data_IF_853527245662
#
_entry.id   IF_853527245662
#
_cell.length_a   1.000
_cell.length_b   1.000
_cell.length_c   1.000
_cell.angle_alpha   90.00
_cell.angle_beta   90.00
_cell.angle_gamma   90.00
#
_symmetry.space_group_name_H-M   'P 1'
#
loop_
_entity.id
_entity.type
_entity.pdbx_description
1 polymer ?
#
# COMPACT_ATOMS: atom_id res chain seq x y z
N UNK A 1 -10.74 40.94 9.79
CA UNK A 1 -11.03 39.74 9.25
C UNK A 1 -10.59 39.22 10.09
N UNK A 2 -10.60 37.92 10.80
CA UNK A 2 -10.23 37.00 11.26
C UNK A 2 -9.59 36.50 10.62
N UNK A 3 -8.15 36.12 10.86
CA UNK A 3 -7.20 34.86 9.83
C UNK A 3 -7.80 33.61 9.98
N UNK A 4 -8.92 32.79 9.29
CA UNK A 4 -8.89 31.32 9.36
C UNK A 4 -7.72 30.39 9.27
N UNK A 5 -7.28 30.00 10.38
CA UNK A 5 -5.62 28.86 10.02
C UNK A 5 -6.38 28.25 9.78
N UNK A 6 -5.56 27.34 8.36
CA UNK A 6 -5.64 26.17 8.17
C UNK A 6 -4.22 25.34 8.67
N UNK A 7 -4.23 24.52 9.41
CA UNK A 7 -3.50 23.00 9.24
C UNK A 7 -4.22 22.13 8.14
N UNK A 8 -3.70 22.04 7.23
CA UNK A 8 -3.50 21.44 6.01
C UNK A 8 -2.56 19.92 6.08
N UNK A 9 -2.68 18.48 5.88
CA UNK A 9 -1.88 17.69 5.89
C UNK A 9 -0.83 17.81 4.64
N UNK A 10 0.26 18.02 4.47
CA UNK A 10 1.42 18.04 3.25
C UNK A 10 1.51 16.69 2.88
N UNK A 11 1.33 15.70 3.54
CA UNK A 11 1.82 14.45 3.15
C UNK A 11 0.92 13.16 3.92
N UNK A 12 1.18 12.03 3.35
CA UNK A 12 0.43 10.70 3.68
C UNK A 12 0.21 10.28 5.58
N UNK A 13 1.75 11.02 5.88
CA UNK A 13 2.04 10.57 7.11
C UNK A 13 1.64 11.45 8.70
N UNK A 14 0.89 12.77 7.94
CA UNK A 14 0.11 13.65 8.31
C UNK A 14 -1.07 13.87 8.52
N UNK A 15 -1.84 12.89 7.67
CA UNK A 15 -2.95 12.69 7.84
C UNK A 15 -3.45 12.18 9.03
N UNK A 16 -5.04 12.68 9.36
CA UNK A 16 -5.68 11.78 10.65
C UNK A 16 -6.31 10.47 10.47
N UNK A 17 -6.49 9.47 11.14
CA UNK A 17 -6.89 7.96 11.24
C UNK A 17 -8.21 8.28 9.97
N UNK A 18 -8.97 9.00 10.31
CA UNK A 18 -10.49 9.19 9.41
C UNK A 18 -9.88 10.02 8.06
N UNK A 19 -9.21 11.05 8.12
CA UNK A 19 -8.61 11.40 6.52
C UNK A 19 -8.39 10.28 5.22
N UNK A 20 -7.39 9.52 6.21
CA UNK A 20 -6.63 8.40 5.34
C UNK A 20 -7.86 7.37 5.24
N UNK A 21 -8.43 6.86 5.53
CA UNK A 21 -9.59 6.02 5.57
C UNK A 21 -10.44 6.74 4.35
N UNK A 22 -10.88 7.80 4.06
CA UNK A 22 -11.74 8.46 3.48
C UNK A 22 -11.17 8.76 1.95
N UNK A 23 -9.89 9.14 2.40
CA UNK A 23 -8.95 9.16 1.12
C UNK A 23 -8.75 8.12 0.50
N UNK A 24 -8.19 6.88 0.95
CA UNK A 24 -7.61 5.65 0.44
C UNK A 24 -9.28 5.15 -0.60
N UNK A 25 -10.30 5.14 0.80
CA UNK A 25 -11.41 5.03 0.04
C UNK A 25 -11.91 5.59 -1.39
N UNK A 26 -11.74 6.92 -1.58
CA UNK A 26 -11.84 7.49 -2.71
C UNK A 26 -10.49 7.15 -4.22
N UNK A 27 -9.82 7.08 -4.11
CA UNK A 27 -8.29 6.48 -4.30
C UNK A 27 -8.39 4.94 -4.76
N UNK A 28 -8.83 4.50 -4.18
CA UNK A 28 -9.39 3.01 -4.88
C UNK A 28 -10.50 2.89 -5.36
N UNK A 29 -11.49 4.01 -5.97
CA UNK A 29 -12.78 3.79 -6.27
C UNK A 29 -12.14 3.80 -8.00
N UNK A 30 -12.46 3.55 -8.55
CA UNK A 30 -12.54 3.43 -10.15
C UNK A 30 -13.27 3.54 -11.26
N UNK A 31 -14.57 3.86 -10.28
CA UNK A 31 -16.20 3.39 -10.67
C UNK A 31 -16.10 5.13 -11.10
N UNK A 32 -16.26 6.19 -10.80
CA UNK A 32 -16.59 7.29 -10.20
C UNK A 32 -15.65 8.37 -11.20
N UNK A 33 -15.47 9.55 -11.65
CA UNK A 33 -15.23 10.07 -11.92
C UNK A 33 -13.64 10.67 -11.39
N UNK A 34 -12.64 10.72 -11.77
CA UNK A 34 -11.30 11.25 -10.78
C UNK A 34 -11.03 12.39 -10.43
N UNK A 35 -11.60 13.28 -11.29
CA UNK A 35 -11.90 14.99 -10.77
C UNK A 35 -12.90 14.63 -9.74
N UNK A 36 -13.90 14.35 -9.39
CA UNK A 36 -14.69 14.48 -9.04
C UNK A 36 -14.02 13.97 -6.91
N UNK A 37 -13.23 12.49 -7.34
CA UNK A 37 -13.14 11.78 -6.21
C UNK A 37 -12.03 12.58 -5.31
N UNK A 38 -11.34 13.55 -6.81
CA UNK A 38 -10.40 14.64 -6.04
C UNK A 38 -10.71 15.67 -5.26
N UNK A 39 -11.10 16.01 -6.07
CA UNK A 39 -12.30 17.45 -5.42
C UNK A 39 -12.94 17.12 -3.84
N UNK A 40 -13.20 15.84 -3.71
CA UNK A 40 -14.13 15.38 -2.65
C UNK A 40 -12.71 14.98 -1.78
N UNK A 41 -11.74 14.27 -1.91
CA UNK A 41 -10.38 13.96 -1.32
C UNK A 41 -9.89 15.49 -0.58
N UNK A 42 -9.70 16.55 -1.64
CA UNK A 42 -9.29 18.09 -1.56
C UNK A 42 -10.36 18.64 0.18
N UNK A 43 -11.35 18.39 -0.19
CA UNK A 43 -12.48 18.60 0.67
C UNK A 43 -12.43 17.92 2.52
N UNK A 44 -11.68 16.51 2.58
CA UNK A 44 -11.25 15.88 3.83
C UNK A 44 -10.51 16.75 3.81
N UNK A 45 -9.34 16.66 2.96
CA UNK A 45 -8.25 17.17 2.96
C UNK A 45 -8.33 18.67 4.34
N UNK A 46 -8.51 19.54 4.06
CA UNK A 46 -9.28 20.86 4.37
C UNK A 46 -10.47 20.55 5.58
N UNK A 47 -10.78 19.78 6.25
CA UNK A 47 -11.93 19.07 6.96
C UNK A 47 -11.09 18.39 8.25
N UNK A 48 -9.88 17.78 8.37
CA UNK A 48 -9.03 17.30 9.13
C UNK A 48 -10.02 16.52 9.83
N UNK A 49 -10.69 16.34 10.57
CA UNK A 49 -11.39 15.54 10.94
C UNK A 49 -13.26 15.77 10.77
N UNK A 50 -14.19 14.81 10.65
CA UNK A 50 -15.73 15.02 10.36
C UNK A 50 -16.84 15.69 11.48
N UNK A 51 -15.75 16.37 12.16
CA UNK A 51 -16.76 17.37 13.18
C UNK A 51 -17.99 18.53 12.39
N UNK A 52 -18.72 18.44 13.01
CA UNK A 52 -19.80 19.69 12.35
C UNK A 52 -19.23 21.32 12.31
N UNK A 53 -17.82 22.02 13.46
CA UNK A 53 -17.33 22.98 13.29
C UNK A 53 -16.16 22.99 12.42
N UNK A 54 -16.08 21.92 11.89
CA UNK A 54 -14.88 22.19 10.78
C UNK A 54 -15.48 21.71 8.94
N UNK A 55 -16.22 21.11 9.12
CA UNK A 55 -17.75 21.38 7.96
C UNK A 55 -17.80 22.85 7.73
N UNK A 56 -18.65 23.12 8.55
CA UNK A 56 -18.87 24.67 8.71
C UNK A 56 -18.02 25.58 8.49
N UNK A 57 -16.88 25.58 8.83
CA UNK A 57 -15.21 26.18 8.55
C UNK A 57 -15.15 25.78 6.88
N UNK A 58 -15.44 25.07 6.48
CA UNK A 58 -14.84 24.41 5.24
C UNK A 58 -15.87 25.37 4.49
N UNK A 59 -17.05 25.02 4.92
CA UNK A 59 -17.97 26.00 3.76
C UNK A 59 -17.83 27.31 4.19
N UNK A 60 -17.81 27.73 4.59
CA UNK A 60 -17.18 29.47 5.12
C UNK A 60 -16.35 29.62 3.54
N UNK A 61 -15.18 28.95 4.14
CA UNK A 61 -14.11 28.87 2.88
C UNK A 61 -14.68 29.43 1.54
N UNK A 62 -15.48 27.85 1.37
CA UNK A 62 -15.73 27.96 -0.25
C UNK A 62 -16.69 28.79 -0.25
N UNK A 63 -17.23 29.80 0.15
CA UNK A 63 -18.16 30.72 0.35
C UNK A 63 -17.47 32.34 -0.50
N UNK A 64 -16.43 31.90 -0.23
CA UNK A 64 -15.10 33.01 -0.24
C UNK A 64 -14.14 32.52 -1.65
N UNK A 65 -13.59 31.30 -1.54
CA UNK A 65 -12.59 30.81 -2.60
C UNK A 65 -13.31 29.44 -3.17
N UNK A 66 -12.90 29.63 -4.50
CA UNK A 66 -13.14 28.07 -5.39
C UNK A 66 -12.29 27.19 -5.30
N UNK A 67 -13.71 25.46 -5.18
CA UNK A 67 -12.75 24.22 -4.88
C UNK A 67 -11.37 24.67 -5.79
N UNK A 68 -11.41 25.39 -6.98
CA UNK A 68 -10.25 24.76 -8.01
C UNK A 68 -9.05 25.12 -7.23
N UNK A 69 -8.95 26.61 -6.42
CA UNK A 69 -8.17 27.44 -6.25
C UNK A 69 -7.04 26.25 -5.04
N UNK A 70 -8.14 25.35 -4.01
CA UNK A 70 -7.56 24.67 -3.50
C UNK A 70 -6.92 23.27 -3.77
N UNK A 71 -7.61 22.76 -5.09
CA UNK A 71 -6.88 21.56 -5.64
C UNK A 71 -5.03 21.30 -5.20
N UNK A 72 -4.63 22.87 -5.22
CA UNK A 72 -3.21 22.13 -5.14
C UNK A 72 -2.59 21.69 -4.12
N UNK A 73 -3.71 21.67 -2.65
CA UNK A 73 -3.56 21.57 -1.69
C UNK A 73 -2.78 19.95 -1.40
N UNK A 74 -3.88 19.57 -2.20
CA UNK A 74 -4.06 17.58 -2.62
C UNK A 74 -3.08 17.34 -3.19
N UNK A 75 -1.93 18.12 -3.65
CA UNK A 75 -0.99 17.70 -5.09
C UNK A 75 0.00 16.49 -4.20
N UNK A 76 -0.18 16.38 -3.08
CA UNK A 76 0.77 15.66 -2.70
C UNK A 76 0.28 14.09 -2.66
N UNK A 77 -1.55 13.94 -3.13
CA UNK A 77 -2.28 12.80 -3.16
C UNK A 77 -2.09 12.02 -4.80
N UNK A 78 -1.52 12.59 -5.58
CA UNK A 78 -1.15 12.65 -7.16
C UNK A 78 0.24 12.17 -6.86
N UNK A 79 1.18 12.47 -6.07
CA UNK A 79 2.77 12.27 -6.48
C UNK A 79 3.38 11.56 -5.52
N UNK A 80 2.99 11.14 -4.16
CA UNK A 80 3.62 10.59 -3.00
C UNK A 80 3.42 9.57 -2.75
N UNK A 81 4.34 9.32 -2.31
CA UNK A 81 4.09 7.35 -1.65
C UNK A 81 4.53 7.39 -0.36
N UNK A 82 4.69 7.95 0.54
CA UNK A 82 5.07 7.90 1.61
C UNK A 82 4.47 7.17 2.93
N UNK A 83 3.15 6.43 2.50
CA UNK A 83 1.92 6.19 3.91
C UNK A 83 2.96 4.38 3.44
N UNK A 84 3.44 4.20 4.42
CA UNK A 84 4.23 2.88 4.64
C UNK A 84 3.91 2.29 5.82
N UNK A 85 2.56 2.85 7.12
CA UNK A 85 2.43 2.54 8.12
C UNK A 85 0.97 1.54 8.72
N UNK A 86 0.80 0.61 8.54
CA UNK A 86 -0.77 -0.28 8.85
C UNK A 86 -1.17 -0.09 10.15
N UNK A 87 -2.73 -0.09 10.20
CA UNK A 87 -3.10 0.50 11.29
C UNK A 87 -3.37 -1.15 12.19
N UNK A 88 -3.28 -0.74 13.00
CA UNK A 88 -3.63 -2.07 14.11
C UNK A 88 -5.17 -2.35 14.02
N UNK A 89 -4.93 -3.22 14.41
CA UNK A 89 -6.73 -4.35 13.98
C UNK A 89 -7.30 -4.60 15.63
N UNK A 90 -6.64 -5.74 15.98
CA UNK A 90 -6.97 -6.23 17.08
C UNK A 90 -5.48 -7.04 17.94
N UNK A 91 -5.40 -6.90 19.29
CA UNK A 91 -4.66 -7.11 19.95
C UNK A 91 -3.75 -8.65 19.99
N UNK A 92 -4.49 -9.35 19.22
CA UNK A 92 -4.55 -10.57 19.08
C UNK A 92 -3.95 -10.79 17.47
N UNK A 93 -3.40 -10.17 16.53
CA UNK A 93 -2.52 -10.14 15.21
C UNK A 93 -1.88 -8.99 15.49
N UNK A 94 -0.64 -9.89 14.97
CA UNK A 94 0.94 -8.86 14.61
C UNK A 94 0.58 -7.80 13.49
N UNK A 95 0.54 -6.72 13.42
CA UNK A 95 0.91 -5.41 12.77
C UNK A 95 1.89 -5.84 11.99
N UNK A 96 1.94 -5.44 10.57
CA UNK A 96 2.75 -5.67 9.81
C UNK A 96 3.82 -4.07 9.99
N UNK A 97 4.78 -4.55 10.57
CA UNK A 97 5.72 -3.21 10.21
C UNK A 97 6.18 -2.10 9.55
N UNK A 98 6.73 -0.83 9.04
CA UNK A 98 6.67 -0.21 8.43
C UNK A 98 7.16 -0.85 7.04
N UNK A 99 6.87 -0.54 5.82
CA UNK A 99 7.68 -1.00 4.67
C UNK A 99 7.75 -2.33 4.51
N UNK A 100 6.87 -3.61 5.51
CA UNK A 100 6.69 -5.05 5.59
C UNK A 100 8.75 -5.30 6.05
N UNK A 101 9.04 -4.67 7.03
CA UNK A 101 10.27 -5.05 7.68
C UNK A 101 10.76 -6.00 8.09
N UNK A 102 9.26 -6.60 9.29
CA UNK A 102 9.35 -7.94 9.29
C UNK A 102 8.31 -9.20 8.16
N UNK A 103 8.20 -8.71 7.34
CA UNK A 103 7.75 -9.38 6.43
C UNK A 103 8.44 -10.58 5.62
N UNK A 104 8.24 -12.03 6.24
CA UNK A 104 9.12 -12.94 4.92
C UNK A 104 8.55 -13.06 3.32
N UNK A 105 9.62 -13.53 2.51
CA UNK A 105 9.30 -13.48 0.93
C UNK A 105 8.34 -14.47 0.90
N UNK A 106 8.35 -15.45 1.69
CA UNK A 106 6.89 -16.21 1.48
C UNK A 106 5.66 -15.27 1.51
N UNK A 107 5.75 -14.38 2.83
CA UNK A 107 4.43 -13.61 3.28
C UNK A 107 4.37 -12.73 1.91
N UNK A 108 5.22 -12.03 1.43
CA UNK A 108 4.98 -10.77 0.44
C UNK A 108 4.82 -11.48 -0.57
N UNK A 109 5.04 -12.82 -0.93
CA UNK A 109 4.67 -13.48 -2.47
C UNK A 109 3.42 -14.06 -2.06
N UNK A 110 2.39 -14.17 -1.38
CA UNK A 110 1.38 -14.23 -1.60
C UNK A 110 0.78 -12.70 -1.14
N UNK A 111 1.19 -12.06 -0.33
CA UNK A 111 0.28 -10.19 -0.91
C UNK A 111 0.49 -10.04 -2.40
N UNK A 112 1.87 -9.84 -3.08
CA UNK A 112 2.45 -9.93 -4.22
C UNK A 112 0.87 -10.22 -5.44
N UNK A 113 0.69 -11.59 -5.05
CA UNK A 113 0.04 -12.12 -5.55
C UNK A 113 -1.34 -11.19 -5.72
N UNK A 114 -1.98 -11.41 -4.52
CA UNK A 114 -3.54 -11.05 -4.54
C UNK A 114 -3.42 -9.81 -4.48
N UNK A 115 -2.37 -8.80 -4.48
CA UNK A 115 -2.32 -7.11 -5.18
C UNK A 115 -2.76 -7.14 -6.58
N UNK A 116 -1.75 -8.15 -7.35
CA UNK A 116 -1.92 -8.34 -8.53
C UNK A 116 -3.39 -8.74 -9.49
N UNK A 117 -4.33 -9.43 -8.61
CA UNK A 117 -5.13 -10.09 -9.21
C UNK A 117 -6.41 -8.91 -8.44
N UNK A 118 -6.29 -8.50 -7.45
CA UNK A 118 -6.98 -6.91 -7.48
C UNK A 118 -6.48 -5.80 -7.96
N UNK A 119 -5.40 -5.52 -8.25
CA UNK A 119 -4.83 -4.28 -9.27
C UNK A 119 -6.25 -4.85 -10.79
N UNK A 120 -5.88 -6.01 -11.22
CA UNK A 120 -6.68 -6.82 -12.16
C UNK A 120 -7.83 -6.40 -12.31
N UNK A 121 -8.96 -6.85 -11.01
CA UNK A 121 -10.12 -7.32 -11.38
C UNK A 121 -10.64 -6.31 -10.66
N UNK A 122 -10.15 -5.82 -9.26
CA UNK A 122 -11.12 -4.73 -8.73
C UNK A 122 -12.15 -5.71 -7.65
N UNK A 123 -11.60 -6.93 -7.12
CA UNK A 123 -12.62 -7.50 -6.47
C UNK A 123 -12.12 -7.20 -5.07
N UNK A 124 -13.84 -6.95 -4.62
CA UNK A 124 -13.23 -6.92 -3.07
C UNK A 124 -12.36 -8.02 -2.17
N UNK A 125 -12.77 -9.69 -2.55
CA UNK A 125 -12.65 -10.69 -2.17
C UNK A 125 -11.34 -10.58 -2.28
N UNK A 126 -10.17 -10.46 -3.18
CA UNK A 126 -9.01 -10.29 -3.54
C UNK A 126 -8.31 -9.02 -2.42
N UNK A 127 -9.34 -8.17 -2.07
CA UNK A 127 -8.96 -7.06 -1.15
C UNK A 127 -8.50 -7.66 0.34
N UNK A 128 -9.95 -8.61 0.42
CA UNK A 128 -9.90 -9.04 1.96
C UNK A 128 -8.90 -9.91 2.32
N UNK A 129 -8.28 -10.36 1.32
CA UNK A 129 -7.02 -11.47 1.46
C UNK A 129 -6.37 -10.89 1.16
N UNK A 130 -5.83 -10.24 0.77
CA UNK A 130 -4.47 -9.27 0.34
C UNK A 130 -4.53 -8.53 2.31
N UNK A 131 -5.80 -7.78 2.76
CA UNK A 131 -5.23 -7.58 4.31
C UNK A 131 -5.04 -8.35 4.93
N UNK A 132 -5.81 -10.24 4.83
CA UNK A 132 -5.42 -11.06 5.47
C UNK A 132 -3.89 -11.62 6.10
N UNK A 133 -3.29 -11.37 4.44
CA UNK A 133 -1.88 -11.97 4.53
C UNK A 133 -0.94 -11.51 4.59
N UNK A 134 -1.54 -9.68 5.02
CA UNK A 134 -0.06 -9.12 5.32
C UNK A 134 0.01 -8.97 7.33
N UNK A 135 -1.25 -9.28 7.64
CA UNK A 135 -1.27 -9.67 9.54
C UNK A 135 -0.92 -11.23 10.16
N UNK A 136 0.06 -11.48 11.20
CA UNK A 136 0.07 -12.39 11.16
C UNK A 136 -1.16 -13.03 12.77
N UNK A 137 -1.02 -14.37 13.19
CA UNK A 137 -2.09 -14.49 14.28
C UNK A 137 -0.81 -14.17 15.65
N UNK A 138 -1.00 -13.70 16.68
CA UNK A 138 -0.08 -13.31 17.86
C UNK A 138 1.55 -13.04 16.99
N UNK A 139 2.17 -13.65 17.84
CA UNK A 139 3.68 -13.74 17.59
C UNK A 139 4.08 -14.23 16.61
N UNK A 140 3.18 -15.31 16.09
CA UNK A 140 3.75 -16.05 15.49
C UNK A 140 4.28 -15.62 13.63
N UNK A 141 4.62 -16.67 13.69
CA UNK A 141 5.27 -16.59 11.89
C UNK A 141 4.20 -16.27 10.90
N UNK A 142 4.81 -15.92 9.53
CA UNK A 142 3.84 -16.19 8.26
C UNK A 142 3.07 -17.34 8.35
N UNK A 143 1.70 -18.11 8.64
CA UNK A 143 1.43 -19.79 8.49
C UNK A 143 0.05 -19.13 7.54
N UNK A 144 0.36 -19.61 6.34
CA UNK A 144 -1.01 -19.81 5.47
C UNK A 144 -2.15 -20.08 6.03
N UNK A 145 -1.75 -21.42 6.59
CA UNK A 145 -3.32 -22.29 7.14
C UNK A 145 -3.69 -21.40 8.48
N UNK A 146 -3.46 -20.24 8.92
CA UNK A 146 -3.62 -19.20 9.94
C UNK A 146 -4.75 -18.04 8.87
N UNK A 147 -5.07 -17.90 8.14
CA UNK A 147 -5.37 -17.17 7.29
C UNK A 147 -6.85 -16.93 6.98
N UNK A 148 -7.62 -18.16 7.54
CA UNK A 148 -8.77 -18.34 7.54
C UNK A 148 -9.07 -17.61 8.96
N UNK A 149 -8.68 -18.00 9.72
CA UNK A 149 -8.89 -17.43 11.31
C UNK A 149 -8.55 -15.68 11.59
N UNK A 150 -7.68 -15.69 10.49
CA UNK A 150 -6.97 -13.91 10.40
C UNK A 150 -8.35 -13.55 9.48
N UNK A 151 -8.50 -13.99 8.91
CA UNK A 151 -9.73 -13.65 7.78
C UNK A 151 -11.02 -12.98 8.68
N UNK A 152 -11.35 -13.91 9.69
CA UNK A 152 -12.59 -13.45 10.19
C UNK A 152 -12.57 -12.38 11.46
N UNK A 153 -11.11 -11.81 11.83
CA UNK A 153 -11.08 -10.33 12.40
C UNK A 153 -10.92 -9.58 11.10
N UNK A 154 -10.08 -9.69 10.12
CA UNK A 154 -9.95 -8.75 8.81
C UNK A 154 -11.27 -8.69 7.90
N UNK A 155 -11.61 -9.39 7.96
CA UNK A 155 -12.89 -9.15 7.21
C UNK A 155 -14.23 -8.21 8.00
N UNK A 156 -14.16 -8.09 8.91
CA UNK A 156 -14.70 -7.29 10.15
C UNK A 156 -14.57 -5.84 10.19
N UNK A 157 -13.54 -5.39 9.67
CA UNK A 157 -12.70 -4.14 9.45
C UNK A 157 -13.90 -3.49 8.64
N UNK A 158 -14.11 -1.88 8.66
CA UNK A 158 -14.24 -0.90 7.56
C UNK A 158 -13.80 -0.86 6.33
N UNK A 159 -14.30 -0.42 5.31
CA UNK A 159 -14.17 -0.13 3.65
C UNK A 159 -13.21 0.58 3.47
N UNK A 160 -12.72 1.62 4.57
CA UNK A 160 -11.99 2.84 4.26
C UNK A 160 -10.68 2.04 4.94
N UNK A 161 -10.59 1.49 6.10
CA UNK A 161 -9.41 0.85 7.12
C UNK A 161 -8.78 0.10 5.89
N UNK A 162 -9.72 -1.28 5.20
CA UNK A 162 -9.07 -1.89 3.85
C UNK A 162 -8.55 -1.12 2.75
N UNK A 163 -9.04 0.05 2.78
CA UNK A 163 -8.81 0.57 1.36
C UNK A 163 -7.37 1.18 2.07
N UNK A 164 -7.39 1.95 2.91
CA UNK A 164 -6.19 2.44 3.94
C UNK A 164 -5.27 0.99 3.83
N UNK A 165 -5.35 0.11 3.91
CA UNK A 165 -4.00 -1.23 4.13
C UNK A 165 -3.61 -1.21 2.91
N UNK A 166 -4.94 -1.63 1.78
CA UNK A 166 -4.68 -1.70 0.18
C UNK A 166 -3.44 -0.77 -0.09
N UNK A 167 -3.75 0.47 0.27
CA UNK A 167 -2.80 1.46 -0.89
C UNK A 167 -1.85 1.57 0.26
N UNK A 168 -1.30 1.61 1.60
CA UNK A 168 0.18 1.31 2.12
C UNK A 168 0.50 0.63 1.61
N UNK A 169 -0.11 -1.10 1.21
CA UNK A 169 0.58 -2.10 0.35
C UNK A 169 1.69 -1.33 -1.02
N UNK A 170 0.56 -0.98 -1.91
CA UNK A 170 0.88 -0.06 -2.63
C UNK A 170 2.13 0.52 -2.93
N UNK A 171 1.97 1.73 -1.85
CA UNK A 171 2.91 2.29 -1.64
C UNK A 171 4.23 1.95 -1.50
N UNK A 172 4.32 0.97 -0.36
CA UNK A 172 4.90 -0.05 0.29
C UNK A 172 5.61 -0.83 -1.03
N UNK A 173 5.16 -1.40 -2.05
CA UNK A 173 5.57 -2.27 -2.99
C UNK A 173 5.98 -1.51 -4.14
N UNK A 174 5.58 -0.43 -4.70
CA UNK A 174 6.39 0.90 -5.34
C UNK A 174 7.66 1.17 -4.44
N UNK A 175 7.98 1.29 -3.38
CA UNK A 175 9.29 1.64 -3.00
C UNK A 175 10.14 0.95 -2.67
N UNK A 176 9.80 -0.43 -2.50
CA UNK A 176 10.46 -1.72 -2.87
C UNK A 176 11.11 -1.70 -4.60
N UNK A 177 10.44 -1.70 -5.58
CA UNK A 177 9.85 -1.67 -6.86
C UNK A 177 11.20 -0.33 -6.75
N UNK A 178 11.16 0.97 -6.45
CA UNK A 178 12.23 1.67 -7.16
C UNK A 178 13.51 1.58 -6.34
N UNK A 179 13.74 1.01 -4.92
CA UNK A 179 14.67 0.36 -4.38
C UNK A 179 15.83 -0.90 -5.11
N UNK A 180 15.17 -1.94 -5.57
CA UNK A 180 15.56 -2.50 -6.14
C UNK A 180 15.14 -3.22 -7.64
N UNK A 181 15.90 -2.03 -8.40
CA UNK A 181 15.53 -1.95 -10.15
C UNK A 181 16.23 -3.19 -11.45
N UNK A 182 16.69 -3.88 -10.68
CA UNK A 182 17.18 -4.81 -11.51
C UNK A 182 16.70 -6.17 -11.18
N UNK A 183 15.76 -6.57 -9.77
CA UNK A 183 14.69 -7.22 -9.74
C UNK A 183 13.15 -6.85 -10.80
N UNK A 184 13.01 -5.31 -10.43
CA UNK A 184 11.91 -4.77 -10.78
C UNK A 184 12.71 -3.81 -12.43
N UNK A 185 12.53 -4.83 -12.96
CA UNK A 185 13.21 -3.68 -14.19
C UNK A 185 11.98 -2.83 -14.85
N UNK A 186 12.26 -1.55 -14.88
CA UNK A 186 11.29 -0.25 -15.43
C UNK A 186 9.93 -0.58 -16.80
N UNK A 187 9.22 -1.10 -16.47
CA UNK A 187 8.05 -1.42 -17.66
C UNK A 187 7.85 -0.02 -18.35
N UNK A 188 8.00 0.17 -19.50
CA UNK A 188 7.73 1.30 -20.39
C UNK A 188 6.16 1.38 -20.08
N UNK A 189 5.85 3.03 -19.10
CA UNK A 189 4.81 3.38 -19.02
C UNK A 189 4.57 4.98 -19.39
N UNK A 190 3.41 5.38 -20.06
CA UNK A 190 3.20 6.60 -20.25
C UNK A 190 3.31 7.86 -19.30
N UNK A 191 4.19 8.22 -19.09
CA UNK A 191 4.17 9.06 -17.34
C UNK A 191 3.20 9.78 -17.22
N UNK A 192 1.73 10.67 -17.82
CA UNK A 192 0.98 11.02 -17.31
C UNK A 192 -0.14 10.47 -16.93
N UNK A 193 0.43 8.82 -16.18
CA UNK A 193 -0.85 8.07 -15.53
C UNK A 193 -0.57 8.32 -14.12
N UNK A 194 -1.39 8.34 -13.44
CA UNK A 194 -1.29 8.42 -11.91
C UNK A 194 -0.87 7.53 -11.12
N UNK A 195 0.14 7.21 -10.70
CA UNK A 195 1.03 6.18 -9.90
C UNK A 195 0.40 4.99 -9.20
N UNK A 196 -0.72 5.39 -9.01
CA UNK A 196 -1.62 4.41 -8.28
C UNK A 196 -2.41 3.36 -9.47
N UNK A 197 -2.31 3.79 -10.67
CA UNK A 197 -3.00 3.14 -12.10
C UNK A 197 -2.06 2.12 -12.69
N UNK A 198 -0.74 2.23 -12.40
CA UNK A 198 0.20 1.46 -13.04
C UNK A 198 0.38 0.07 -12.72
N UNK A 199 0.23 -0.49 -14.28
CA UNK A 199 0.58 -2.07 -13.97
C UNK A 199 1.36 -2.56 -14.80
N UNK A 200 2.27 -3.08 -14.28
CA UNK A 200 4.03 -4.12 -15.13
C UNK A 200 3.06 -5.54 -14.89
N UNK A 201 4.31 -5.80 -16.17
CA UNK A 201 3.81 -7.59 -16.24
C UNK A 201 4.33 -7.93 -15.03
N UNK A 202 3.57 -9.21 -14.24
CA UNK A 202 4.00 -9.91 -13.21
C UNK A 202 4.43 -11.47 -13.53
N UNK A 203 5.54 -11.28 -12.36
CA UNK A 203 6.42 -12.70 -12.14
C UNK A 203 6.14 -12.73 -10.82
N UNK A 204 5.75 -14.24 -10.44
CA UNK A 204 5.25 -14.98 -9.57
C UNK A 204 6.53 -15.14 -8.46
N UNK A 205 6.54 -14.26 -7.07
CA UNK A 205 7.51 -14.39 -6.33
C UNK A 205 7.85 -16.11 -5.71
N UNK A 206 7.01 -16.80 -5.72
CA UNK A 206 6.87 -18.39 -5.49
C UNK A 206 7.90 -19.02 -6.39
N UNK A 207 7.95 -18.66 -7.95
CA UNK A 207 8.78 -18.77 -9.10
C UNK A 207 10.28 -19.00 -8.25
N UNK A 208 10.51 -17.26 -8.17
CA UNK A 208 11.91 -16.93 -8.02
C UNK A 208 12.13 -17.55 -6.51
N UNK A 209 11.58 -17.97 -5.62
CA UNK A 209 11.98 -18.32 -4.32
C UNK A 209 12.59 -19.91 -4.65
N UNK A 210 11.81 -20.56 -5.71
CA UNK A 210 12.10 -21.95 -6.29
C UNK A 210 13.16 -21.82 -7.11
N UNK A 211 13.68 -21.30 -7.59
CA UNK A 211 14.50 -21.03 -8.72
C UNK A 211 15.84 -21.16 -7.49
N UNK A 212 15.71 -20.32 -6.56
CA UNK A 212 16.81 -19.69 -5.88
C UNK A 212 17.39 -20.57 -4.77
N UNK A 213 15.94 -21.70 -4.41
CA UNK A 213 16.69 -22.81 -3.55
C UNK A 213 17.07 -23.74 -4.25
N UNK A 214 16.48 -23.72 -5.24
CA UNK A 214 17.60 -24.93 -6.49
C UNK A 214 18.65 -24.50 -7.28
N UNK A 215 18.99 -23.80 -7.21
CA UNK A 215 20.86 -23.09 -8.05
C UNK A 215 21.64 -23.58 -6.76
N UNK A 216 22.85 -24.17 -7.89
CA UNK A 216 23.92 -25.04 -7.43
C UNK A 216 24.25 -24.19 -6.13
N UNK A 217 24.37 -23.21 -5.54
CA UNK A 217 25.19 -22.52 -4.72
C UNK A 217 24.25 -22.16 -3.98
N UNK A 218 22.76 -22.41 -4.15
CA UNK A 218 21.63 -22.34 -2.66
C UNK A 218 21.98 -21.02 -1.32
N UNK A 219 22.21 -20.07 -2.07
CA UNK A 219 22.99 -18.76 -1.16
C UNK A 219 22.19 -18.69 0.15
N UNK A 220 20.63 -19.13 0.04
CA UNK A 220 19.55 -18.65 1.39
C UNK A 220 19.23 -20.25 1.79
N UNK A 221 20.08 -21.22 1.20
CA UNK A 221 19.64 -22.90 1.54
C UNK A 221 18.86 -23.14 0.69
N UNK A 222 17.80 -24.46 1.55
CA UNK A 222 16.81 -25.03 1.34
C UNK A 222 15.25 -24.31 0.64
N UNK A 223 14.19 -24.61 0.26
CA UNK A 223 13.34 -24.14 0.18
C UNK A 223 12.58 -23.50 1.04
N UNK A 224 12.66 -24.25 2.15
CA UNK A 224 12.15 -23.66 3.65
C UNK A 224 12.92 -22.55 4.14
N UNK A 225 14.64 -22.45 4.44
CA UNK A 225 15.14 -21.90 4.88
C UNK A 225 14.59 -20.45 3.82
N UNK A 226 14.97 -20.45 2.55
CA UNK A 226 14.47 -19.47 1.48
C UNK A 226 12.87 -18.51 1.65
N UNK A 227 12.18 -19.45 2.28
CA UNK A 227 10.87 -18.93 2.29
C UNK A 227 10.66 -18.10 3.71
N UNK A 228 11.53 -18.71 4.32
CA UNK A 228 11.21 -17.86 5.62
C UNK A 228 12.13 -16.49 5.65
N UNK A 229 13.61 -16.80 5.03
CA UNK A 229 14.23 -15.39 5.14
C UNK A 229 13.78 -14.25 4.72
N UNK A 230 13.67 -13.05 5.32
CA UNK A 230 13.12 -11.91 5.54
C UNK A 230 13.20 -11.15 4.48
N UNK A 231 11.91 -10.25 3.83
CA UNK A 231 11.38 -9.87 2.47
C UNK A 231 13.12 -9.10 2.37
N UNK A 232 14.00 -8.02 2.54
CA UNK A 232 14.86 -7.60 2.34
C UNK A 232 16.15 -8.26 1.81
N UNK A 233 16.20 -9.43 3.09
CA UNK A 233 17.35 -9.86 2.72
C UNK A 233 17.85 -10.79 1.12
N UNK A 234 16.58 -11.14 1.33
CA UNK A 234 16.19 -12.21 0.05
C UNK A 234 16.25 -11.22 -0.81
N UNK A 235 15.63 -9.96 -0.97
CA UNK A 235 16.03 -9.31 -2.57
C UNK A 235 17.12 -8.78 -2.85
N UNK A 236 17.87 -8.27 -1.38
CA UNK A 236 19.17 -8.31 -1.62
C UNK A 236 20.63 -9.06 -2.53
N UNK A 237 19.99 -10.14 -2.04
CA UNK A 237 20.66 -11.26 -2.46
C UNK A 237 20.29 -11.53 -3.88
N UNK A 238 19.17 -11.65 -4.23
CA UNK A 238 18.63 -12.13 -5.38
C UNK A 238 19.17 -10.39 -5.95
N UNK A 239 19.09 -9.49 -5.98
CA UNK A 239 19.42 -8.43 -6.64
C UNK A 239 21.06 -7.98 -6.86
N UNK A 240 21.58 -9.01 -6.31
CA UNK A 240 23.36 -9.01 -6.27
C UNK A 240 23.55 -10.35 -6.92
N UNK A 241 22.30 -11.32 -7.17
CA UNK A 241 22.70 -12.54 -8.20
C UNK A 241 22.57 -12.17 -9.82
N UNK A 242 21.30 -11.34 -9.91
CA UNK A 242 21.20 -10.79 -11.56
C UNK A 242 22.32 -9.83 -11.66
N UNK A 243 22.67 -8.95 -10.40
CA UNK A 243 24.25 -7.99 -10.79
C UNK A 243 25.53 -9.19 -11.44
N UNK A 244 25.60 -10.08 -10.92
CA UNK A 244 26.90 -10.62 -11.14
C UNK A 244 26.67 -11.45 -12.39
N UNK A 245 25.43 -12.10 -12.53
CA UNK A 245 25.30 -12.68 -13.98
C UNK A 245 25.03 -12.02 -14.96
N UNK A 246 25.04 -10.76 -15.04
CA UNK A 246 24.90 -9.69 -15.98
C UNK A 246 26.68 -9.38 -16.34
N UNK A 247 27.13 -9.98 -15.38
CA UNK A 247 28.66 -9.25 -15.42
C UNK A 247 29.85 -10.39 -16.40
N UNK A 248 29.38 -11.45 -16.16
CA UNK A 248 29.30 -12.90 -16.73
C UNK A 248 29.17 -13.12 -18.39
#
# INVERSE_FOLDING_TARGET
MDRIEFHCAGSYSELSPWQREEICLRMEDDRRDFQELYREMVLILLMGDPSRKNKKRVQRLLSEISIEQLLPLGKFLLTDRDLFSFPDIWDGLTTPLPRLSNCTIRQFSVADMLFYQYSKKREELYARQLVASLYCWGASEFDPLLLPKIAEVTDSISSGTRAAIVFAYRCTREYIIERYPAVFPKSSYREDTPIFRRQGDYTPFSKIIAAMAMDSTQPLGNWHECSATRLYDFLEILNESILRSKQT
#
